data_IF_706440260225
#
_entry.id   IF_706440260225
#
_cell.length_a   1.000
_cell.length_b   1.000
_cell.length_c   1.000
_cell.angle_alpha   90.00
_cell.angle_beta   90.00
_cell.angle_gamma   90.00
#
_symmetry.space_group_name_H-M   'P 1'
#
loop_
_entity.id
_entity.type
_entity.pdbx_description
1 polymer ?
#
# COMPACT_ATOMS: atom_id res chain seq x y z
N UNK A 1 -10.98 26.36 16.14
CA UNK A 1 -11.53 25.25 17.47
C UNK A 1 -12.48 24.20 16.58
N UNK A 2 -11.46 23.14 16.14
CA UNK A 2 -12.14 21.80 15.63
C UNK A 2 -10.78 21.01 15.51
N UNK A 3 -9.61 21.23 15.51
CA UNK A 3 -8.90 20.06 15.76
C UNK A 3 -8.57 19.28 17.26
N UNK A 4 -9.58 19.75 18.27
CA UNK A 4 -9.79 19.30 19.50
C UNK A 4 -10.98 17.72 19.29
N UNK A 5 -12.06 18.87 18.42
CA UNK A 5 -13.34 17.65 18.28
C UNK A 5 -12.63 15.94 17.03
N UNK A 6 -11.60 16.74 16.08
CA UNK A 6 -10.90 16.11 15.64
C UNK A 6 -9.92 15.23 15.36
N UNK A 7 -9.67 15.09 16.54
CA UNK A 7 -8.52 14.06 17.37
C UNK A 7 -9.38 13.54 18.41
N UNK A 8 -10.16 14.11 18.86
CA UNK A 8 -11.39 12.92 19.66
C UNK A 8 -11.97 12.09 18.79
N UNK A 9 -12.86 12.59 17.90
CA UNK A 9 -13.15 11.85 17.06
C UNK A 9 -12.18 10.31 15.97
N UNK A 10 -11.38 11.26 16.04
CA UNK A 10 -10.29 10.25 15.27
C UNK A 10 -9.91 8.46 16.61
N UNK A 11 -9.52 9.19 17.32
CA UNK A 11 -9.15 8.81 18.52
C UNK A 11 -10.85 7.62 18.70
N UNK A 12 -11.72 8.41 19.15
CA UNK A 12 -12.87 7.16 19.57
C UNK A 12 -13.04 6.47 18.12
N UNK A 13 -13.28 6.55 16.94
CA UNK A 13 -13.42 5.81 15.71
C UNK A 13 -12.55 4.43 15.76
N UNK A 14 -11.22 5.02 15.78
CA UNK A 14 -10.21 3.76 15.87
C UNK A 14 -10.30 2.69 17.59
N UNK A 15 -10.19 3.93 18.35
CA UNK A 15 -10.26 2.76 19.54
C UNK A 15 -12.12 1.72 19.14
N UNK A 16 -12.96 2.26 19.08
CA UNK A 16 -13.55 1.71 19.17
C UNK A 16 -13.95 0.12 17.95
N UNK A 17 -12.96 0.44 17.17
CA UNK A 17 -13.18 -0.20 15.69
C UNK A 17 -12.43 -1.39 16.35
N UNK A 18 -11.12 -1.03 16.64
CA UNK A 18 -10.04 -2.01 17.54
C UNK A 18 -10.69 -3.02 18.64
N UNK A 19 -11.30 -2.35 19.59
CA UNK A 19 -12.04 -2.53 20.50
C UNK A 19 -12.97 -3.63 20.52
N UNK A 20 -13.65 -3.07 19.72
CA UNK A 20 -14.94 -3.70 19.19
C UNK A 20 -14.36 -5.57 19.45
N UNK A 21 -13.17 -5.87 18.43
CA UNK A 21 -12.95 -7.46 18.09
C UNK A 21 -12.58 -7.73 19.09
N UNK A 22 -11.90 -6.99 20.03
CA UNK A 22 -11.99 -7.51 21.44
C UNK A 22 -12.60 -7.99 22.02
N UNK A 23 -13.43 -6.96 22.58
CA UNK A 23 -14.86 -7.04 23.06
C UNK A 23 -15.65 -8.35 23.13
N UNK A 24 -15.75 -8.87 22.07
CA UNK A 24 -16.52 -10.25 21.93
C UNK A 24 -15.31 -11.21 21.80
N UNK A 25 -14.54 -11.49 22.98
CA UNK A 25 -13.77 -13.16 22.70
C UNK A 25 -14.74 -14.18 22.34
N UNK A 26 -15.64 -14.35 22.26
CA UNK A 26 -16.43 -15.38 22.15
C UNK A 26 -17.37 -15.71 20.68
N UNK A 27 -16.54 -14.12 19.50
CA UNK A 27 -17.64 -14.34 18.41
C UNK A 27 -16.39 -15.41 17.61
N UNK A 28 -17.35 -16.22 17.46
CA UNK A 28 -17.59 -17.75 15.89
C UNK A 28 -17.48 -16.67 14.88
N UNK A 29 -16.54 -15.96 14.22
CA UNK A 29 -16.96 -15.67 12.80
C UNK A 29 -16.93 -16.94 12.23
N UNK A 30 -17.59 -17.16 10.59
CA UNK A 30 -18.04 -18.34 9.92
C UNK A 30 -16.79 -18.65 9.17
N UNK A 31 -16.15 -19.66 8.52
CA UNK A 31 -14.48 -19.48 8.06
C UNK A 31 -14.18 -18.51 6.81
N UNK A 32 -15.43 -18.88 6.27
CA UNK A 32 -14.64 -18.12 5.16
C UNK A 32 -14.76 -16.18 5.41
N UNK A 33 -15.38 -15.47 6.69
CA UNK A 33 -15.28 -14.48 6.83
C UNK A 33 -13.67 -14.34 7.69
N UNK A 34 -13.06 -15.39 8.26
CA UNK A 34 -11.87 -15.83 9.00
C UNK A 34 -10.68 -15.90 8.02
N UNK A 35 -10.95 -16.35 7.25
CA UNK A 35 -9.89 -16.83 5.70
C UNK A 35 -10.02 -15.42 5.39
N UNK A 36 -11.09 -14.86 4.88
CA UNK A 36 -11.10 -12.98 4.05
C UNK A 36 -10.33 -12.09 4.97
N UNK A 37 -10.78 -12.48 6.00
CA UNK A 37 -9.74 -11.44 7.30
C UNK A 37 -8.36 -11.76 7.49
N UNK A 38 -7.42 -12.72 6.91
CA UNK A 38 -5.94 -13.20 6.72
C UNK A 38 -5.64 -12.56 5.74
N UNK A 39 -6.65 -12.12 4.56
CA UNK A 39 -5.62 -11.69 3.15
C UNK A 39 -6.29 -10.21 2.86
N UNK A 40 -6.67 -9.67 4.42
CA UNK A 40 -7.02 -7.99 4.43
C UNK A 40 -5.50 -7.49 4.45
N UNK A 41 -4.31 -7.92 4.92
CA UNK A 41 -3.09 -6.79 5.29
C UNK A 41 -2.52 -6.97 3.53
N UNK A 42 -2.53 -7.94 3.00
CA UNK A 42 -1.85 -7.60 1.48
C UNK A 42 -2.50 -7.50 0.50
N UNK A 43 -4.26 -7.52 1.00
CA UNK A 43 -5.29 -6.66 -0.07
C UNK A 43 -5.29 -5.02 0.42
N UNK A 44 -5.12 -5.05 1.37
CA UNK A 44 -5.22 -3.36 1.65
C UNK A 44 -3.43 -2.67 1.19
N UNK A 45 -2.46 -3.19 1.36
CA UNK A 45 -1.31 -2.75 0.29
C UNK A 45 -1.07 -3.14 -1.05
N UNK A 46 -1.53 -3.44 -1.29
CA UNK A 46 -2.14 -3.64 -2.94
C UNK A 46 -3.14 -3.40 -3.58
N UNK A 47 -4.02 -2.61 -2.46
CA UNK A 47 -4.99 -1.44 -2.68
C UNK A 47 -4.31 -0.04 -2.66
N UNK A 48 -3.15 0.10 -1.98
CA UNK A 48 -2.64 1.57 -1.76
C UNK A 48 -1.66 1.44 -2.98
N UNK A 49 -0.74 0.55 -3.29
CA UNK A 49 0.01 0.38 -4.32
C UNK A 49 0.30 0.34 -5.55
N UNK A 50 -0.73 -0.53 -5.93
CA UNK A 50 -1.50 -0.70 -7.15
C UNK A 50 -1.71 0.65 -7.94
N UNK A 51 -2.80 2.11 -7.36
CA UNK A 51 -2.92 2.99 -8.01
C UNK A 51 -2.17 3.99 -7.85
N UNK A 52 -0.97 4.05 -6.49
CA UNK A 52 -0.03 4.70 -6.65
C UNK A 52 1.25 4.86 -7.38
N UNK A 53 0.98 3.47 -8.38
CA UNK A 53 2.02 3.38 -9.47
C UNK A 53 1.21 3.51 -10.92
N UNK A 54 -0.11 3.40 -11.23
CA UNK A 54 -0.99 3.53 -12.22
C UNK A 54 -1.56 4.72 -12.43
N UNK A 55 -1.96 5.40 -11.13
CA UNK A 55 -2.56 6.48 -11.25
C UNK A 55 -1.97 7.46 -10.26
N UNK A 56 -0.74 7.91 -10.58
CA UNK A 56 0.71 8.69 -10.09
C UNK A 56 -0.12 10.07 -9.52
N UNK A 57 -0.98 10.95 -10.84
CA UNK A 57 -1.93 12.32 -10.37
C UNK A 57 -3.44 11.80 -9.80
N UNK A 58 -3.39 10.81 -10.04
CA UNK A 58 -5.10 10.66 -9.30
C UNK A 58 -6.22 10.79 -10.69
N UNK A 59 -5.87 11.26 -11.34
CA UNK A 59 -7.03 11.81 -12.21
C UNK A 59 -6.85 10.81 -13.80
N UNK A 60 -5.56 10.73 -14.18
CA UNK A 60 -5.56 9.90 -15.37
C UNK A 60 -4.89 9.05 -15.17
N UNK A 61 -4.91 7.53 -16.13
CA UNK A 61 -4.14 6.24 -16.09
C UNK A 61 -3.05 6.19 -16.85
N UNK A 62 -1.88 6.27 -15.94
CA UNK A 62 -1.16 7.00 -17.03
C UNK A 62 0.08 5.30 -17.47
N UNK A 63 -0.40 4.54 -17.96
CA UNK A 63 -0.47 3.73 -18.72
C UNK A 63 0.72 3.57 -20.01
N UNK A 64 1.70 4.31 -19.58
CA UNK A 64 2.52 5.08 -20.80
C UNK A 64 4.06 4.99 -20.27
N UNK A 65 4.91 4.41 -21.13
CA UNK A 65 6.62 4.11 -21.11
C UNK A 65 7.06 4.96 -20.36
N UNK A 66 6.48 6.62 -20.43
CA UNK A 66 7.34 7.58 -19.34
C UNK A 66 6.80 7.79 -18.40
N UNK A 67 6.26 6.79 -17.47
CA UNK A 67 5.76 6.90 -16.12
C UNK A 67 6.51 6.24 -15.46
N UNK A 68 7.53 6.92 -14.81
CA UNK A 68 8.79 6.35 -13.61
C UNK A 68 8.48 5.00 -12.62
N UNK A 69 6.96 6.06 -12.31
CA UNK A 69 6.33 4.46 -11.09
C UNK A 69 5.95 3.47 -11.29
N UNK A 70 5.45 3.42 -12.77
CA UNK A 70 4.75 1.62 -13.27
C UNK A 70 6.44 1.04 -13.74
N UNK A 71 6.86 1.83 -14.75
CA UNK A 71 7.94 0.77 -14.46
C UNK A 71 8.60 0.56 -13.73
N UNK A 72 9.60 1.64 -12.36
CA UNK A 72 9.98 1.18 -11.41
C UNK A 72 9.67 0.03 -10.34
N UNK A 73 7.90 0.04 -10.10
CA UNK A 73 7.24 -1.02 -9.53
C UNK A 73 7.34 -2.02 -10.39
N UNK A 74 7.31 -2.59 -11.62
CA UNK A 74 7.67 -3.34 -12.21
C UNK A 74 8.66 -4.08 -12.11
N UNK A 75 10.22 -3.50 -12.03
CA UNK A 75 11.37 -3.82 -11.78
C UNK A 75 11.22 -3.95 -10.39
N UNK A 76 10.54 -3.42 -9.26
CA UNK A 76 10.67 -3.95 -7.78
C UNK A 76 10.38 -5.03 -7.75
N UNK A 77 9.23 -5.55 -8.25
CA UNK A 77 8.39 -7.04 -8.11
C UNK A 77 9.28 -7.91 -9.11
N UNK A 78 10.38 -7.63 -10.52
CA UNK A 78 10.80 -8.47 -11.16
C UNK A 78 11.98 -9.17 -9.88
N UNK A 79 12.83 -7.47 -9.23
CA UNK A 79 13.91 -7.44 -8.93
C UNK A 79 13.27 -8.49 -7.12
N UNK A 80 12.36 -8.25 -6.62
CA UNK A 80 11.90 -9.17 -5.54
C UNK A 80 11.63 -10.88 -5.75
N UNK A 81 10.88 -11.03 -7.14
CA UNK A 81 11.07 -12.38 -7.71
C UNK A 81 12.20 -12.80 -7.57
N UNK A 82 13.37 -12.25 -8.56
CA UNK A 82 14.86 -12.92 -8.19
C UNK A 82 15.77 -13.04 -6.98
N UNK A 83 15.85 -11.67 -6.33
CA UNK A 83 16.43 -11.73 -5.47
C UNK A 83 16.07 -12.29 -3.83
N UNK A 84 15.02 -12.76 -3.70
CA UNK A 84 14.12 -13.31 -2.34
C UNK A 84 14.41 -12.21 -1.23
N UNK A 85 15.44 -11.35 -1.38
CA UNK A 85 16.06 -10.62 0.03
C UNK A 85 15.37 -9.36 0.11
N UNK A 86 14.44 -8.99 1.25
CA UNK A 86 13.89 -7.73 1.66
C UNK A 86 14.79 -6.78 1.21
N UNK A 87 16.00 -6.44 1.59
CA UNK A 87 16.88 -5.76 1.16
C UNK A 87 17.61 -5.57 0.22
N UNK A 88 17.49 -6.31 -0.99
CA UNK A 88 18.16 -5.87 -2.30
C UNK A 88 16.73 -5.56 -3.42
N UNK A 89 15.64 -6.00 -2.54
CA UNK A 89 14.07 -5.28 -3.51
C UNK A 89 13.90 -3.87 -2.89
N UNK A 90 14.28 -3.46 -1.49
CA UNK A 90 14.53 -2.46 -1.62
C UNK A 90 15.29 -1.33 -1.85
N UNK A 91 16.42 -1.77 -1.93
CA UNK A 91 17.67 -0.85 -2.40
C UNK A 91 17.47 -0.92 -3.84
N UNK A 92 17.18 -2.05 -4.66
CA UNK A 92 17.10 -2.46 -5.86
C UNK A 92 16.38 -1.35 -6.90
N UNK A 93 14.59 -1.65 -5.99
CA UNK A 93 13.80 -0.64 -6.19
C UNK A 93 13.54 0.63 -6.05
N UNK A 94 14.47 1.12 -5.45
CA UNK A 94 14.92 2.72 -4.94
C UNK A 94 15.57 2.94 -5.89
N UNK A 95 17.19 2.43 -6.43
CA UNK A 95 17.81 2.60 -7.59
C UNK A 95 16.94 2.88 -8.94
N UNK A 96 16.46 1.60 -9.14
CA UNK A 96 15.89 1.76 -10.34
C UNK A 96 14.92 3.19 -10.72
N UNK A 97 14.07 3.10 -9.61
CA UNK A 97 12.92 4.54 -9.50
C UNK A 97 14.11 5.72 -9.68
N UNK A 98 15.02 5.74 -9.19
CA UNK A 98 15.99 7.09 -8.98
C UNK A 98 16.31 7.19 -10.54
N UNK A 99 16.92 6.16 -10.99
CA UNK A 99 17.39 5.76 -12.42
C UNK A 99 16.25 6.39 -13.36
N UNK A 100 15.44 5.88 -13.69
CA UNK A 100 14.09 5.98 -14.36
C UNK A 100 13.40 7.45 -14.25
N UNK A 101 13.84 8.03 -12.81
CA UNK A 101 13.04 9.27 -12.55
C UNK A 101 14.06 10.19 -13.42
N UNK A 102 15.48 10.27 -13.06
CA UNK A 102 16.77 10.68 -13.47
C UNK A 102 16.44 10.94 -14.94
N UNK A 103 16.20 9.78 -15.68
CA UNK A 103 16.29 9.43 -17.17
C UNK A 103 14.68 9.83 -18.15
N UNK A 104 14.08 10.03 -17.37
CA UNK A 104 12.48 10.75 -17.70
C UNK A 104 12.31 12.05 -17.38
N UNK A 105 13.30 12.46 -16.95
CA UNK A 105 13.49 14.12 -16.60
C UNK A 105 12.55 14.61 -15.91
N UNK A 106 12.21 13.83 -14.74
CA UNK A 106 11.06 14.20 -14.20
C UNK A 106 12.20 15.36 -12.51
N UNK A 107 12.96 15.83 -13.20
CA UNK A 107 14.04 16.78 -11.56
C UNK A 107 14.39 18.31 -12.20
#
# INVERSE_FOLDING_TARGET
MSYWWLIGGMTAITFLMRYSLFAWPHLRFPPVVRQGLHYVPTAVLTAIVVPGMLLPDGEHWQLNASNAYLLAGLAAIAIAAFSRNLLATIGGGLLVFFLLRWALGQI
#
